data_IF_292974863445
#
_entry.id   IF_292974863445
#
_cell.length_a   1.000
_cell.length_b   1.000
_cell.length_c   1.000
_cell.angle_alpha   90.00
_cell.angle_beta   90.00
_cell.angle_gamma   90.00
#
_symmetry.space_group_name_H-M   'P 1'
#
loop_
_entity.id
_entity.type
_entity.pdbx_description
1 polymer ?
#
# COMPACT_ATOMS: atom_id res chain seq x y z
N UNK A 1 -20.43 -0.60 -5.82
CA UNK A 1 -19.21 -0.96 -6.33
C UNK A 1 -17.89 -0.27 -6.30
N UNK A 2 -17.33 0.43 -5.51
CA UNK A 2 -15.67 1.23 -5.05
C UNK A 2 -14.89 0.49 -5.66
N UNK A 3 -14.25 0.64 -7.02
CA UNK A 3 -12.86 0.30 -7.28
C UNK A 3 -12.25 1.12 -5.84
N UNK A 4 -11.39 0.01 -5.53
CA UNK A 4 -10.11 0.60 -4.93
C UNK A 4 -9.30 0.64 -5.66
N UNK A 5 -7.83 1.45 -5.61
CA UNK A 5 -6.99 1.51 -6.29
C UNK A 5 -6.36 0.56 -7.20
N UNK A 6 -6.30 0.40 -8.10
CA UNK A 6 -5.89 -0.43 -9.15
C UNK A 6 -4.69 -1.06 -9.15
N UNK A 7 -4.08 -0.52 -8.15
CA UNK A 7 -2.87 -0.20 -8.41
C UNK A 7 -2.07 -0.34 -6.82
N UNK A 8 -1.62 -1.86 -7.09
CA UNK A 8 -0.68 -2.54 -5.96
C UNK A 8 0.91 -2.00 -5.99
N UNK A 9 1.37 -1.84 -4.93
CA UNK A 9 2.79 -1.42 -5.18
C UNK A 9 3.81 -2.27 -3.69
N UNK A 10 5.13 -2.71 -4.54
CA UNK A 10 5.71 -3.57 -3.49
C UNK A 10 7.57 -3.78 -3.39
N UNK A 11 7.57 -3.37 -2.36
CA UNK A 11 9.02 -3.15 -1.93
C UNK A 11 10.18 -4.29 -1.59
N UNK A 12 10.99 -4.74 -2.42
CA UNK A 12 11.64 -5.83 -1.68
C UNK A 12 12.96 -5.28 -1.63
N UNK A 13 13.51 -5.60 -0.65
CA UNK A 13 15.05 -5.24 -0.18
C UNK A 13 15.67 -5.97 1.04
N UNK A 14 16.69 -6.27 0.20
CA UNK A 14 17.62 -7.99 0.75
C UNK A 14 19.44 -7.10 0.84
N UNK A 15 19.60 -8.00 1.59
CA UNK A 15 20.97 -7.73 2.18
C UNK A 15 21.97 -7.77 0.97
N UNK A 16 22.67 -6.71 0.27
CA UNK A 16 24.26 -7.01 -0.96
C UNK A 16 23.18 -6.77 -1.97
N UNK A 17 21.49 -7.02 -2.08
CA UNK A 17 21.21 -6.54 -3.68
C UNK A 17 20.63 -4.70 -3.49
N UNK A 18 20.56 -4.90 -4.81
CA UNK A 18 19.87 -3.30 -5.34
C UNK A 18 18.49 -3.51 -4.76
N UNK A 19 17.93 -2.44 -4.34
CA UNK A 19 15.82 -2.55 -3.66
C UNK A 19 15.65 -2.19 -5.22
N UNK A 20 14.89 -3.02 -5.29
CA UNK A 20 13.43 -3.14 -6.54
C UNK A 20 12.17 -3.28 -6.11
N UNK A 21 11.77 -2.24 -6.83
CA UNK A 21 10.30 -1.80 -6.41
C UNK A 21 9.48 -2.62 -7.98
N UNK A 22 8.34 -3.53 -7.68
CA UNK A 22 7.13 -3.43 -7.99
C UNK A 22 5.98 -2.63 -8.38
N UNK A 23 5.51 -2.25 -9.14
CA UNK A 23 3.97 -1.40 -9.54
C UNK A 23 3.57 -2.22 -10.35
N UNK A 24 1.96 -2.30 -9.98
CA UNK A 24 0.71 -2.53 -10.48
C UNK A 24 0.23 -2.36 -11.15
N UNK A 25 -0.09 -1.97 -12.54
CA UNK A 25 -0.64 -1.32 -13.62
C UNK A 25 -1.91 -2.34 -13.89
N UNK A 26 -2.85 -1.63 -14.39
CA UNK A 26 -4.08 -2.02 -15.06
C UNK A 26 -3.98 -2.90 -16.08
N UNK A 27 -2.62 -3.29 -17.16
CA UNK A 27 -2.09 -4.15 -18.10
C UNK A 27 -1.37 -4.70 -17.62
N UNK A 28 -0.25 -4.44 -17.17
CA UNK A 28 0.89 -5.42 -16.83
C UNK A 28 1.82 -4.48 -15.68
N UNK A 29 2.14 -5.22 -14.76
CA UNK A 29 3.37 -5.04 -13.60
C UNK A 29 4.45 -3.77 -14.47
N UNK A 30 5.02 -3.00 -13.52
CA UNK A 30 6.67 -2.97 -14.19
C UNK A 30 7.55 -3.05 -12.98
N UNK A 31 8.37 -3.67 -13.21
CA UNK A 31 9.37 -4.01 -12.03
C UNK A 31 10.62 -3.17 -12.57
N UNK A 32 11.54 -2.13 -11.70
CA UNK A 32 12.81 -1.14 -11.60
C UNK A 32 13.29 -1.65 -10.74
N UNK A 33 14.81 -1.19 -10.73
CA UNK A 33 15.73 -0.99 -9.95
C UNK A 33 16.94 0.18 -9.61
N UNK A 34 16.09 1.19 -10.74
CA UNK A 34 16.66 2.53 -10.97
C UNK A 34 16.69 3.45 -9.77
N UNK A 35 17.61 3.56 -8.87
CA UNK A 35 18.06 4.51 -7.32
C UNK A 35 17.16 5.59 -7.46
N UNK A 36 16.47 6.43 -8.83
CA UNK A 36 15.77 7.26 -8.90
C UNK A 36 14.37 7.28 -8.37
N UNK A 37 13.97 5.80 -9.23
CA UNK A 37 12.30 5.48 -9.30
C UNK A 37 12.29 4.71 -7.69
N UNK A 38 12.89 3.92 -7.20
CA UNK A 38 13.12 3.14 -6.17
C UNK A 38 12.71 4.32 -5.10
N UNK A 39 13.91 5.40 -5.23
CA UNK A 39 13.57 5.89 -3.97
C UNK A 39 12.26 7.11 -3.99
N UNK A 40 11.64 7.36 -4.95
CA UNK A 40 10.85 8.09 -5.73
C UNK A 40 9.34 7.58 -4.70
N UNK A 41 9.18 6.16 -5.37
CA UNK A 41 8.39 5.14 -5.11
C UNK A 41 8.83 5.07 -3.72
N UNK A 42 9.74 4.83 -2.91
CA UNK A 42 9.79 4.57 -1.20
C UNK A 42 8.89 5.59 -0.70
N UNK A 43 9.13 6.73 -1.34
CA UNK A 43 9.16 8.41 -0.37
C UNK A 43 7.37 7.91 -0.44
N UNK A 44 6.52 8.03 -1.94
CA UNK A 44 5.23 7.34 -1.66
C UNK A 44 4.19 6.41 -1.11
N UNK A 45 5.48 5.77 -0.75
CA UNK A 45 4.95 4.00 -0.06
C UNK A 45 5.00 4.62 1.53
N UNK A 46 5.91 5.39 2.03
CA UNK A 46 6.11 5.88 3.47
C UNK A 46 4.82 6.82 3.63
N UNK A 47 4.50 8.05 3.16
CA UNK A 47 3.57 8.84 2.90
C UNK A 47 2.45 7.83 2.89
N UNK A 48 1.96 6.90 2.32
CA UNK A 48 0.66 6.28 2.08
C UNK A 48 0.42 5.48 3.41
N UNK A 49 1.31 5.19 4.17
CA UNK A 49 1.65 4.58 5.21
C UNK A 49 1.34 5.22 6.38
N UNK A 50 1.83 6.44 6.39
CA UNK A 50 1.52 7.15 7.51
C UNK A 50 0.18 7.76 7.65
N UNK A 51 -0.63 7.74 6.44
CA UNK A 51 -1.81 8.43 7.03
C UNK A 51 -2.47 6.83 6.94
N UNK A 52 -2.57 5.94 6.94
CA UNK A 52 -3.21 3.97 6.73
C UNK A 52 -3.08 3.69 8.22
N UNK A 53 -4.35 3.95 8.90
CA UNK A 53 -4.59 3.19 10.31
C UNK A 53 -3.40 1.70 10.59
N UNK A 54 -3.20 2.06 12.18
CA UNK A 54 -2.43 0.79 12.65
C UNK A 54 -3.10 -0.60 12.26
N UNK A 55 -3.04 -1.61 11.87
CA UNK A 55 -3.84 -2.54 11.33
C UNK A 55 -4.62 -2.68 12.68
N UNK A 56 -4.75 -3.12 14.03
CA UNK A 56 -5.61 -2.84 15.04
C UNK A 56 -7.02 -2.43 15.01
N UNK A 57 -6.29 -1.02 14.98
CA UNK A 57 -7.11 0.58 14.87
C UNK A 57 -8.23 0.49 13.87
N UNK A 58 -7.63 -0.05 12.43
CA UNK A 58 -8.71 -0.43 11.29
C UNK A 58 -9.46 -1.44 11.85
N UNK A 59 -9.14 -2.40 12.38
CA UNK A 59 -10.16 -3.67 12.70
C UNK A 59 -11.34 -3.23 14.12
N UNK A 60 -11.12 -2.43 14.55
CA UNK A 60 -11.56 -1.77 15.67
C UNK A 60 -12.97 -0.63 15.13
N UNK A 61 -12.12 -0.17 14.22
CA UNK A 61 -12.86 1.10 13.67
C UNK A 61 -14.35 0.36 12.73
N UNK A 62 -13.72 -0.60 11.65
CA UNK A 62 -14.68 -1.77 11.19
C UNK A 62 -15.65 -2.45 12.30
N UNK A 63 -15.03 -2.98 13.52
CA UNK A 63 -16.20 -3.55 14.23
C UNK A 63 -16.72 -2.68 14.95
N UNK A 64 -17.04 -1.63 14.97
CA UNK A 64 -17.53 -0.38 15.27
C UNK A 64 -18.55 -0.40 14.61
N UNK A 65 -18.19 0.50 13.48
CA UNK A 65 -19.41 0.37 12.45
C UNK A 65 -20.26 -0.68 12.48
N UNK A 66 -19.84 -1.74 12.15
CA UNK A 66 -20.79 -2.58 12.18
C UNK A 66 -22.12 -2.93 13.28
N UNK A 67 -21.37 -2.62 14.64
CA UNK A 67 -22.29 -2.64 16.03
C UNK A 67 -22.98 -1.53 15.96
N UNK A 68 -22.75 -0.56 15.23
CA UNK A 68 -23.62 0.96 14.83
C UNK A 68 -25.16 0.97 13.65
N UNK A 69 -24.25 -0.08 12.43
CA UNK A 69 -25.19 -0.11 11.54
C UNK A 69 -26.45 -1.39 11.87
N UNK A 70 -25.97 -2.19 13.16
CA UNK A 70 -27.16 -3.42 13.15
C UNK A 70 -28.20 -2.58 14.48
N UNK A 71 -28.01 -1.03 14.70
CA UNK A 71 -28.79 -0.83 15.63
C UNK A 71 -29.75 0.36 14.80
N UNK A 72 -29.39 0.39 13.31
CA UNK A 72 -30.34 1.55 12.69
C UNK A 72 -31.55 0.66 12.15
#
# INVERSE_FOLDING_TARGET
MGAGPEFGLSLVSAEGAADTVYVDRAARGHVTDQPRDVAEIRTRFEELRAEALPPRAGIDLMAKVMTTWKQT
#
